data_IF_323023755800
#
_entry.id   IF_323023755800
#
_cell.length_a   1.000
_cell.length_b   1.000
_cell.length_c   1.000
_cell.angle_alpha   90.00
_cell.angle_beta   90.00
_cell.angle_gamma   90.00
#
_symmetry.space_group_name_H-M   'P 1'
#
loop_
_entity.id
_entity.type
_entity.pdbx_description
1 polymer ?
#
# COMPACT_ATOMS: atom_id res chain seq x y z
N UNK A 1 8.51 11.64 22.36
CA UNK A 1 6.97 11.67 21.85
C UNK A 1 6.29 12.82 21.24
N UNK A 2 6.33 14.16 22.40
CA UNK A 2 5.83 15.28 21.31
C UNK A 2 7.30 16.39 20.67
N UNK A 3 8.67 16.04 20.99
CA UNK A 3 9.44 16.66 20.27
C UNK A 3 9.49 16.07 18.94
N UNK A 4 9.32 14.43 18.42
CA UNK A 4 9.54 13.65 17.63
C UNK A 4 8.72 13.99 16.65
N UNK A 5 6.84 14.39 17.32
CA UNK A 5 6.48 14.95 16.25
C UNK A 5 6.16 16.21 15.85
N UNK A 6 6.73 17.25 16.61
CA UNK A 6 7.70 18.19 16.03
C UNK A 6 8.41 18.74 15.21
N UNK A 7 9.22 17.67 15.36
CA UNK A 7 10.04 17.37 14.26
C UNK A 7 10.08 16.45 13.33
N UNK A 8 9.38 15.50 13.20
CA UNK A 8 8.19 15.34 11.99
C UNK A 8 7.72 16.01 11.00
N UNK A 9 6.84 17.08 11.95
CA UNK A 9 6.53 18.17 11.25
C UNK A 9 7.25 19.14 10.36
N UNK A 10 8.12 19.61 11.50
CA UNK A 10 8.73 20.15 10.21
C UNK A 10 9.71 20.18 9.13
N UNK A 11 10.27 18.34 9.27
CA UNK A 11 10.31 18.03 7.93
C UNK A 11 9.25 17.64 6.51
N UNK A 12 8.06 17.71 7.46
CA UNK A 12 7.18 17.54 6.49
C UNK A 12 6.47 19.13 5.51
N UNK A 13 7.12 20.11 6.30
CA UNK A 13 6.71 21.24 6.10
C UNK A 13 7.89 21.88 5.44
N UNK A 14 9.16 21.18 5.61
CA UNK A 14 10.41 21.97 4.59
C UNK A 14 10.46 21.29 3.62
N UNK A 15 9.84 19.85 3.38
CA UNK A 15 9.73 19.36 2.20
C UNK A 15 8.55 18.99 1.61
N UNK A 16 8.25 20.04 0.47
CA UNK A 16 7.34 19.93 -0.47
C UNK A 16 7.85 18.62 -1.61
N UNK A 17 7.51 17.46 -0.83
CA UNK A 17 8.42 15.98 -2.01
C UNK A 17 7.52 15.60 -2.41
N UNK A 18 6.45 16.40 -3.09
CA UNK A 18 5.73 16.17 -4.44
C UNK A 18 5.96 14.08 -4.53
N UNK A 19 7.17 13.80 -4.50
CA UNK A 19 8.03 12.72 -4.61
C UNK A 19 7.64 11.37 -3.63
N UNK A 20 7.78 12.19 -2.37
CA UNK A 20 7.50 11.58 -1.50
C UNK A 20 6.28 10.66 -0.86
N UNK A 21 5.04 11.92 -1.44
CA UNK A 21 3.92 11.32 -1.41
C UNK A 21 3.56 10.69 -2.38
N UNK A 22 3.84 10.69 -3.96
CA UNK A 22 3.51 9.71 -5.13
C UNK A 22 4.12 8.16 -4.33
N UNK A 23 6.02 8.30 -3.28
CA UNK A 23 5.74 6.75 -3.18
C UNK A 23 5.25 6.63 -2.03
N UNK A 24 5.06 7.42 -1.08
CA UNK A 24 3.47 6.64 -0.35
C UNK A 24 2.11 6.41 -0.66
N UNK A 25 1.88 7.22 -1.48
CA UNK A 25 0.24 6.51 -2.67
C UNK A 25 0.83 5.37 -2.93
N UNK A 26 1.92 5.16 -3.99
CA UNK A 26 2.18 4.16 -4.30
C UNK A 26 2.07 2.82 -3.60
N UNK A 27 2.82 2.92 -2.35
CA UNK A 27 3.05 1.82 -1.15
C UNK A 27 1.30 1.58 -0.96
N UNK A 28 0.69 2.60 -0.17
CA UNK A 28 -0.48 2.57 0.16
C UNK A 28 -1.67 1.71 -1.09
N UNK A 29 -1.53 2.16 -2.39
CA UNK A 29 -2.05 1.37 -3.28
C UNK A 29 -1.59 -0.01 -3.16
N UNK A 30 -0.31 -0.48 -3.09
CA UNK A 30 -0.16 -1.74 -3.26
C UNK A 30 -0.42 -2.66 -2.50
N UNK A 31 -0.35 -2.31 -0.75
CA UNK A 31 -1.24 -2.61 0.06
C UNK A 31 -3.02 -2.70 -0.15
N UNK A 32 -3.27 -2.34 -0.65
CA UNK A 32 -4.96 -2.32 -1.12
C UNK A 32 -5.31 -3.33 -1.86
N UNK A 33 -4.20 -3.38 -3.28
CA UNK A 33 -4.38 -4.39 -4.08
C UNK A 33 -4.44 -5.49 -3.96
N UNK A 34 -2.88 -5.99 -3.15
CA UNK A 34 -2.87 -7.02 -2.10
C UNK A 34 -3.81 -7.75 -1.46
N UNK A 35 -4.62 -6.82 -0.60
CA UNK A 35 -5.71 -7.04 0.24
C UNK A 35 -6.87 -7.82 -0.26
N UNK A 36 -7.27 -6.87 -1.59
CA UNK A 36 -8.15 -7.77 -2.25
C UNK A 36 -8.03 -8.30 -3.58
N UNK A 37 -7.20 -8.81 -4.00
CA UNK A 37 -6.47 -9.90 -4.53
C UNK A 37 -7.01 -11.10 -4.55
N UNK A 38 -6.92 -11.67 -3.63
CA UNK A 38 -7.45 -13.09 -2.97
C UNK A 38 -9.13 -13.31 -3.51
N UNK A 39 -9.56 -12.25 -3.51
CA UNK A 39 -11.17 -12.20 -3.59
C UNK A 39 -11.26 -11.89 -4.95
N UNK A 40 -10.89 -11.25 -5.87
CA UNK A 40 -11.02 -11.02 -6.73
C UNK A 40 -10.23 -11.90 -7.83
N UNK A 41 -9.02 -12.73 -7.05
CA UNK A 41 -9.14 -14.28 -7.94
C UNK A 41 -9.78 -14.97 -7.58
N UNK A 42 -10.56 -15.25 -6.47
CA UNK A 42 -11.33 -16.55 -6.01
C UNK A 42 -10.68 -17.31 -5.40
N UNK A 43 -9.65 -17.04 -5.19
CA UNK A 43 -8.60 -18.05 -4.17
C UNK A 43 -7.49 -17.70 -3.50
N UNK A 44 -6.81 -17.92 -2.50
CA UNK A 44 -5.91 -17.27 -1.81
C UNK A 44 -4.22 -17.76 -2.82
N UNK A 45 -3.12 -16.21 -1.80
CA UNK A 45 -2.11 -16.93 -3.48
C UNK A 45 -1.31 -18.57 -2.64
N UNK A 46 -1.32 -18.91 -3.93
CA UNK A 46 -0.69 -20.22 -3.35
C UNK A 46 -2.05 -21.56 -3.27
N UNK A 47 -3.33 -21.35 -3.39
CA UNK A 47 -4.55 -21.97 -2.90
C UNK A 47 -4.70 -22.64 -4.19
N UNK A 48 -5.32 -23.92 -3.99
CA UNK A 48 -5.51 -24.63 -5.49
C UNK A 48 -7.05 -24.47 -5.13
N UNK A 49 -8.38 -23.71 -5.62
CA UNK A 49 -9.61 -23.87 -5.60
C UNK A 49 -10.44 -23.91 -7.25
N UNK A 50 -11.31 -24.31 -7.11
CA UNK A 50 -12.53 -24.56 -8.44
C UNK A 50 -12.82 -22.95 -9.11
N UNK A 51 -13.09 -21.88 -7.70
CA UNK A 51 -13.37 -20.93 -7.96
C UNK A 51 -12.10 -20.14 -8.83
N UNK A 52 -11.06 -20.11 -8.67
CA UNK A 52 -9.95 -19.07 -9.33
C UNK A 52 -10.52 -19.11 -10.67
N UNK A 53 -10.64 -17.83 -10.97
CA UNK A 53 -10.76 -16.72 -12.16
C UNK A 53 -9.63 -16.37 -12.86
N UNK A 54 -8.44 -16.37 -12.01
CA UNK A 54 -7.17 -15.98 -13.15
C UNK A 54 -6.36 -17.64 -12.98
N UNK A 55 -6.41 -17.75 -14.43
CA UNK A 55 -5.22 -18.85 -14.56
C UNK A 55 -4.21 -18.75 -16.02
N UNK A 56 -2.97 -18.72 -16.33
CA UNK A 56 -1.84 -18.38 -17.10
C UNK A 56 -1.26 -19.48 -17.20
#
# INVERSE_FOLDING_TARGET
MTDDKIALRELLEKGSDTTFLREMIGFAAQRLMELETDGLCGAGHGERSESRTNQR
#
